data_IF_231282452870
#
_entry.id   IF_231282452870
#
_cell.length_a   1.000
_cell.length_b   1.000
_cell.length_c   1.000
_cell.angle_alpha   90.00
_cell.angle_beta   90.00
_cell.angle_gamma   90.00
#
_symmetry.space_group_name_H-M   'P 1'
#
loop_
_entity.id
_entity.type
_entity.pdbx_description
1 polymer ?
#
# COMPACT_ATOMS: atom_id res chain seq x y z
N UNK A 1 -11.27 15.62 -15.20
CA UNK A 1 -11.54 14.54 -16.35
C UNK A 1 -11.23 13.13 -16.44
N UNK A 2 -9.68 13.44 -16.93
CA UNK A 2 -8.66 11.86 -17.42
C UNK A 2 -8.36 11.46 -15.85
N UNK A 3 -8.34 12.20 -14.74
CA UNK A 3 -8.00 11.19 -13.36
C UNK A 3 -8.92 10.60 -12.82
N UNK A 4 -9.90 11.13 -13.36
CA UNK A 4 -11.52 10.08 -13.01
C UNK A 4 -10.98 8.10 -13.39
N UNK A 5 -10.23 7.91 -13.99
CA UNK A 5 -10.12 6.62 -14.22
C UNK A 5 -9.12 6.00 -13.28
N UNK A 6 -8.70 6.92 -12.51
CA UNK A 6 -7.92 5.85 -11.36
C UNK A 6 -8.56 6.24 -10.21
N UNK A 7 -9.72 6.53 -10.00
CA UNK A 7 -10.23 6.50 -8.83
C UNK A 7 -11.64 5.87 -9.10
N UNK A 8 -12.15 4.14 -8.96
CA UNK A 8 -12.73 2.96 -9.01
C UNK A 8 -14.07 3.65 -7.72
N UNK A 9 -15.05 2.80 -8.08
CA UNK A 9 -15.36 2.95 -7.31
C UNK A 9 -15.22 1.78 -6.10
N UNK A 10 -14.77 0.79 -6.83
CA UNK A 10 -14.37 0.17 -5.68
C UNK A 10 -13.20 0.53 -4.60
N UNK A 11 -12.14 1.72 -5.28
CA UNK A 11 -11.35 2.52 -4.24
C UNK A 11 -11.82 3.47 -3.08
N UNK A 12 -12.92 4.08 -3.63
CA UNK A 12 -13.62 4.54 -2.91
C UNK A 12 -14.31 4.06 -1.74
N UNK A 13 -15.29 2.73 -1.83
CA UNK A 13 -15.53 2.03 -0.83
C UNK A 13 -14.90 1.48 0.17
N UNK A 14 -13.57 0.98 -0.82
CA UNK A 14 -12.67 0.54 0.57
C UNK A 14 -12.08 1.76 1.48
N UNK A 15 -11.31 3.18 0.63
CA UNK A 15 -11.07 4.24 1.05
C UNK A 15 -12.12 4.13 2.63
N UNK A 16 -13.66 4.67 2.38
CA UNK A 16 -14.29 4.64 3.33
C UNK A 16 -13.98 3.51 4.73
N UNK A 17 -13.87 2.53 4.03
CA UNK A 17 -13.59 1.32 5.08
C UNK A 17 -12.49 1.04 5.90
N UNK A 18 -11.60 2.09 5.24
CA UNK A 18 -10.03 2.06 5.90
C UNK A 18 -10.58 3.15 6.69
N UNK A 19 -10.97 4.38 6.51
CA UNK A 19 -11.16 6.04 7.24
C UNK A 19 -11.84 4.99 8.22
N UNK A 20 -13.39 4.17 8.29
CA UNK A 20 -13.86 3.77 9.54
C UNK A 20 -13.32 2.68 10.38
N UNK A 21 -12.16 2.00 9.94
CA UNK A 21 -10.92 0.78 10.47
C UNK A 21 -9.16 1.28 10.58
N UNK A 22 -9.09 2.26 10.66
CA UNK A 22 -8.03 2.56 10.62
C UNK A 22 -6.30 1.55 11.51
N UNK A 23 -7.46 0.50 11.89
CA UNK A 23 -6.66 -0.06 12.05
C UNK A 23 -6.36 -1.50 11.45
N UNK A 24 -7.29 -1.87 10.70
CA UNK A 24 -7.45 -2.86 9.75
C UNK A 24 -6.58 -3.19 8.53
N UNK A 25 -5.51 -3.75 9.05
CA UNK A 25 -4.38 -3.92 8.03
C UNK A 25 -4.51 -4.84 6.76
N UNK A 26 -5.91 -5.51 6.37
CA UNK A 26 -6.73 -6.43 6.06
C UNK A 26 -7.07 -5.81 4.57
N UNK A 27 -7.75 -4.80 5.54
CA UNK A 27 -8.59 -3.31 4.39
C UNK A 27 -7.81 -2.63 3.68
N UNK A 28 -6.51 -2.32 4.90
CA UNK A 28 -5.52 -1.64 4.05
C UNK A 28 -4.82 -2.15 2.71
N UNK A 29 -4.43 -3.57 3.13
CA UNK A 29 -4.12 -4.53 1.90
C UNK A 29 -4.86 -4.36 0.87
N UNK A 30 -5.91 -4.63 0.77
CA UNK A 30 -7.50 -4.45 -0.34
C UNK A 30 -6.92 -3.18 -1.07
N UNK A 31 -6.94 -2.03 -0.52
CA UNK A 31 -6.89 -1.05 -0.53
C UNK A 31 -5.70 -0.05 -1.51
N UNK A 32 -4.65 -1.14 -0.60
CA UNK A 32 -3.45 -0.99 -1.50
C UNK A 32 -3.23 -1.57 -3.24
N UNK A 33 -3.74 -2.71 -2.84
CA UNK A 33 -3.97 -3.67 -4.07
C UNK A 33 -4.61 -3.31 -5.39
N UNK A 34 -5.59 -2.31 -4.94
CA UNK A 34 -6.67 -1.21 -6.27
C UNK A 34 -5.99 -0.46 -6.14
N UNK A 35 -5.27 0.31 -5.16
CA UNK A 35 -4.40 1.79 -5.93
C UNK A 35 -3.32 1.54 -6.41
N UNK A 36 -2.45 -0.06 -6.17
CA UNK A 36 -1.65 -0.77 -7.42
C UNK A 36 -2.01 -0.60 -8.65
N UNK A 37 -3.12 -1.19 -8.65
CA UNK A 37 -3.71 -1.66 -10.56
C UNK A 37 -4.40 -0.52 -10.95
N UNK A 38 -4.54 0.56 -10.58
CA UNK A 38 -4.85 1.86 -11.16
C UNK A 38 -3.30 3.07 -11.36
N UNK A 39 -2.38 2.02 -10.93
CA UNK A 39 -0.89 3.06 -11.15
C UNK A 39 -1.08 4.35 -10.01
N UNK A 40 -2.05 3.88 -8.75
CA UNK A 40 -1.32 5.50 -7.84
C UNK A 40 -0.40 4.42 -6.73
N UNK A 41 0.67 4.45 -6.92
CA UNK A 41 1.98 3.18 -6.28
C UNK A 41 2.42 4.21 -4.98
N UNK A 42 2.18 5.03 -5.48
CA UNK A 42 2.62 6.08 -4.19
C UNK A 42 1.88 5.85 -2.97
N UNK A 43 0.65 5.98 -3.46
CA UNK A 43 -0.87 5.74 -2.41
C UNK A 43 -0.87 4.75 -1.46
N UNK A 44 -0.50 3.34 -2.17
CA UNK A 44 -0.51 2.19 -2.09
C UNK A 44 0.31 1.65 -1.10
N UNK A 45 1.70 2.28 -1.20
CA UNK A 45 2.62 2.16 -0.86
C UNK A 45 2.72 2.67 0.56
N UNK A 46 2.64 4.17 0.92
CA UNK A 46 2.42 5.14 2.12
C UNK A 46 1.42 4.26 3.02
N UNK A 47 0.34 3.89 2.16
CA UNK A 47 -0.97 3.20 3.31
C UNK A 47 -0.48 1.74 3.46
N UNK A 48 0.59 1.11 3.45
CA UNK A 48 0.94 -0.36 3.70
C UNK A 48 2.13 0.05 4.68
N UNK A 49 3.01 0.78 4.21
CA UNK A 49 4.19 1.24 5.52
C UNK A 49 3.90 2.21 6.52
N UNK A 50 2.49 2.86 6.56
CA UNK A 50 2.21 3.37 8.00
C UNK A 50 1.32 2.57 8.84
N UNK A 51 1.28 0.78 8.45
CA UNK A 51 0.67 0.11 9.52
C UNK A 51 1.70 -0.86 9.41
N UNK A 52 2.90 -0.91 8.76
CA UNK A 52 3.89 -1.63 9.15
C UNK A 52 5.03 -0.65 10.44
N UNK A 53 4.83 0.44 10.22
CA UNK A 53 5.81 1.21 11.17
C UNK A 53 4.78 1.09 12.46
N UNK A 54 3.64 0.87 12.53
CA UNK A 54 3.10 0.25 14.07
C UNK A 54 3.30 -1.27 13.94
N UNK A 55 2.97 -2.21 13.53
CA UNK A 55 3.03 -3.32 13.32
C UNK A 55 3.57 -4.34 12.29
N UNK A 56 4.91 -4.75 12.75
CA UNK A 56 5.34 -5.34 11.45
C UNK A 56 4.80 -6.59 10.73
N UNK A 57 3.58 -7.00 11.86
CA UNK A 57 3.20 -8.21 11.52
C UNK A 57 1.60 -7.95 11.33
N UNK A 58 1.77 -6.00 10.83
CA UNK A 58 -0.16 -6.19 10.49
C UNK A 58 -0.36 -7.13 9.56
N UNK A 59 -1.90 -7.44 10.16
CA UNK A 59 -2.93 -8.30 9.16
C UNK A 59 -2.23 -9.88 9.09
N UNK A 60 -1.30 -10.60 9.96
CA UNK A 60 -1.20 -11.45 9.65
C UNK A 60 0.18 -11.70 8.52
N UNK A 61 0.78 -10.38 8.73
CA UNK A 61 1.90 -10.28 7.89
C UNK A 61 1.79 -9.76 6.83
N UNK A 62 0.30 -9.35 6.06
CA UNK A 62 -0.54 -9.24 4.71
C UNK A 62 0.16 -8.30 4.52
N UNK A 63 -0.31 -7.16 5.21
CA UNK A 63 0.78 -5.48 5.00
C UNK A 63 2.16 -5.65 4.15
N UNK A 64 3.44 -6.49 5.30
CA UNK A 64 4.88 -6.72 4.66
C UNK A 64 4.48 -7.64 3.41
N UNK A 65 3.78 -8.67 2.93
CA UNK A 65 3.70 -9.22 2.25
C UNK A 65 3.79 -8.41 0.51
N UNK A 66 1.89 -7.63 1.12
CA UNK A 66 1.72 -7.09 -0.18
C UNK A 66 2.51 -5.62 -0.27
N UNK A 67 2.97 -5.17 0.23
CA UNK A 67 4.36 -4.16 0.07
C UNK A 67 5.37 -4.73 -0.99
N UNK A 68 5.65 -5.58 -0.27
CA UNK A 68 7.14 -6.53 -1.44
C UNK A 68 6.38 -6.75 -2.34
N UNK A 69 5.45 -7.27 -2.19
CA UNK A 69 4.61 -7.56 -4.39
C UNK A 69 4.73 -5.81 -4.63
N UNK A 70 4.30 -5.07 -4.43
CA UNK A 70 3.92 -3.69 -4.90
C UNK A 70 5.97 -3.60 -5.18
N UNK A 71 5.97 -3.49 -4.91
CA UNK A 71 8.16 -3.07 -4.52
C UNK A 71 8.51 -4.02 -5.99
N UNK A 72 8.01 -5.04 -5.75
CA UNK A 72 9.00 -6.24 -6.89
C UNK A 72 7.96 -5.99 -8.39
N UNK A 73 6.65 -5.40 -8.42
CA UNK A 73 6.40 -5.00 -9.44
C UNK A 73 6.96 -3.73 -10.41
N UNK A 74 7.13 -2.62 -9.51
CA UNK A 74 7.74 -1.99 -9.88
C UNK A 74 9.03 -1.40 -10.34
N UNK A 75 9.64 -2.51 -9.67
CA UNK A 75 11.09 -3.26 -10.37
C UNK A 75 12.70 -2.75 -9.68
N UNK A 76 13.74 -3.00 -9.75
CA UNK A 76 15.07 -2.00 -9.48
C UNK A 76 15.10 -0.84 -10.07
N UNK A 77 14.38 -0.78 -10.88
CA UNK A 77 15.03 0.71 -11.55
C UNK A 77 14.03 1.95 -10.98
N UNK A 78 12.98 1.16 -10.08
CA UNK A 78 11.87 2.71 -10.15
C UNK A 78 12.23 3.46 -8.97
N UNK A 79 12.22 4.53 -9.17
CA UNK A 79 12.75 5.62 -7.66
C UNK A 79 11.80 5.52 -6.92
N UNK A 80 10.19 5.42 -6.13
CA UNK A 80 9.84 4.90 -5.66
C UNK A 80 9.80 3.79 -5.28
N UNK A 81 9.82 2.57 -5.65
CA UNK A 81 10.23 1.27 -4.98
C UNK A 81 11.39 1.40 -4.34
N UNK A 82 12.41 2.06 -4.81
CA UNK A 82 13.75 2.25 -4.30
C UNK A 82 13.96 2.91 -2.64
N UNK A 83 13.53 4.13 -2.94
CA UNK A 83 12.62 4.73 -1.29
C UNK A 83 12.27 3.73 -0.84
N UNK A 84 11.03 2.93 -1.16
CA UNK A 84 10.06 2.74 0.52
C UNK A 84 10.60 1.36 0.95
N UNK A 85 11.65 0.68 -0.46
CA UNK A 85 12.82 -0.87 0.05
C UNK A 85 13.84 -0.21 1.31
N UNK A 86 14.35 1.02 1.03
CA UNK A 86 15.63 1.77 1.69
C UNK A 86 14.37 1.88 2.76
N UNK A 87 13.08 2.58 3.28
CA UNK A 87 12.70 3.00 4.77
C UNK A 87 12.12 1.57 4.88
N UNK A 88 12.20 0.90 4.33
CA UNK A 88 11.06 -1.13 4.36
C UNK A 88 12.67 -1.24 5.47
N UNK A 89 13.85 -1.50 4.78
CA UNK A 89 14.54 -2.08 5.42
C UNK A 89 15.27 -1.15 6.97
N UNK A 90 15.30 -0.28 6.83
CA UNK A 90 15.71 0.86 8.07
C UNK A 90 14.29 0.36 9.07
N UNK A 91 13.49 0.52 9.16
CA UNK A 91 12.20 -0.25 9.75
C UNK A 91 12.51 -2.15 10.40
N UNK A 92 13.04 -2.66 9.44
CA UNK A 92 13.27 -4.27 9.73
C UNK A 92 14.56 -4.27 10.28
N UNK A 93 15.78 -3.27 10.31
CA UNK A 93 16.83 -3.03 10.90
C UNK A 93 17.67 -2.36 11.67
#
# INVERSE_FOLDING_TARGET
LLKQAADTPEIQQLQQQVEQNPEDAQLASQLALQLHQVGRNEEALALLFSHLQKDLGAGDGQARKMLQEILAALGTGDALAAKYRRQLYSLLY
#
